data_IF_149541850799
#
_entry.id   IF_149541850799
#
_cell.length_a   1.000
_cell.length_b   1.000
_cell.length_c   1.000
_cell.angle_alpha   90.00
_cell.angle_beta   90.00
_cell.angle_gamma   90.00
#
_symmetry.space_group_name_H-M   'P 1'
#
loop_
_entity.id
_entity.type
_entity.pdbx_description
1 polymer ?
#
# COMPACT_ATOMS: atom_id res chain seq x y z
N UNK A 1 48.11 -27.52 -58.33
CA UNK A 1 47.23 -27.53 -57.54
C UNK A 1 47.19 -27.23 -56.14
N UNK A 2 48.46 -26.69 -55.67
CA UNK A 2 48.26 -26.15 -54.67
C UNK A 2 48.28 -24.34 -54.20
N UNK A 3 48.11 -23.27 -55.17
CA UNK A 3 47.03 -22.06 -55.48
C UNK A 3 45.72 -22.26 -55.42
N UNK A 4 45.00 -23.37 -55.71
CA UNK A 4 43.54 -23.15 -55.18
C UNK A 4 42.67 -23.41 -54.20
N UNK A 5 43.86 -24.20 -52.92
CA UNK A 5 43.45 -24.91 -51.98
C UNK A 5 43.53 -23.41 -50.53
N UNK A 6 44.73 -22.63 -51.27
CA UNK A 6 44.88 -21.54 -50.02
C UNK A 6 43.54 -20.48 -50.50
N UNK A 7 43.00 -20.21 -51.51
CA UNK A 7 42.50 -19.27 -51.86
C UNK A 7 40.50 -19.52 -51.21
N UNK A 8 40.31 -21.01 -51.25
CA UNK A 8 39.20 -21.52 -50.40
C UNK A 8 39.28 -21.66 -49.22
N UNK A 9 40.27 -21.37 -48.43
CA UNK A 9 40.89 -21.73 -47.05
C UNK A 9 40.28 -20.36 -46.63
N UNK A 10 40.77 -19.45 -47.23
CA UNK A 10 41.05 -18.06 -46.91
C UNK A 10 39.43 -17.28 -47.07
N UNK A 11 38.35 -17.94 -48.22
CA UNK A 11 37.07 -17.18 -48.30
C UNK A 11 36.39 -17.80 -47.02
N UNK A 12 36.37 -19.33 -46.99
CA UNK A 12 35.65 -20.28 -45.63
C UNK A 12 36.00 -18.92 -44.52
N UNK A 13 37.24 -18.50 -44.29
CA UNK A 13 37.40 -18.04 -43.12
C UNK A 13 37.09 -16.75 -42.58
N UNK A 14 36.59 -16.11 -44.08
CA UNK A 14 36.35 -14.71 -44.48
C UNK A 14 34.46 -14.39 -44.38
N UNK A 15 34.01 -15.52 -44.10
CA UNK A 15 32.87 -16.06 -44.02
C UNK A 15 32.45 -16.32 -42.99
N UNK A 16 33.37 -16.83 -41.93
CA UNK A 16 32.55 -17.18 -40.26
C UNK A 16 33.12 -16.00 -39.81
N UNK A 17 33.53 -15.03 -40.51
CA UNK A 17 33.70 -13.22 -39.87
C UNK A 17 33.01 -12.63 -39.45
N UNK A 18 31.69 -12.69 -40.49
CA UNK A 18 30.94 -11.68 -40.93
C UNK A 18 29.19 -12.00 -40.23
N UNK A 19 29.54 -13.65 -39.10
CA UNK A 19 28.12 -13.26 -38.32
C UNK A 19 28.54 -12.92 -36.86
N UNK A 20 29.39 -12.65 -36.41
CA UNK A 20 29.09 -11.77 -35.28
C UNK A 20 28.68 -10.79 -35.37
N UNK A 21 26.96 -10.62 -35.41
CA UNK A 21 26.10 -9.74 -35.62
C UNK A 21 26.20 -8.84 -34.57
N UNK A 22 26.63 -7.71 -34.55
CA UNK A 22 26.70 -6.39 -33.94
C UNK A 22 24.90 -7.02 -33.02
N UNK A 23 25.11 -7.54 -31.89
CA UNK A 23 23.80 -7.65 -31.09
C UNK A 23 23.28 -6.40 -30.30
N UNK A 24 23.17 -5.34 -31.06
CA UNK A 24 22.69 -3.89 -30.27
C UNK A 24 21.93 -4.08 -29.21
N UNK A 25 23.12 -4.31 -27.97
CA UNK A 25 22.80 -4.02 -26.79
C UNK A 25 20.88 -3.15 -26.91
N UNK A 26 20.29 -4.05 -26.54
CA UNK A 26 19.00 -3.25 -25.94
C UNK A 26 18.98 -2.52 -24.92
N UNK A 27 18.91 -1.04 -25.22
CA UNK A 27 18.93 -0.07 -24.16
C UNK A 27 18.35 -1.03 -22.87
N UNK A 28 18.98 -1.01 -21.55
CA UNK A 28 18.16 -0.64 -20.62
C UNK A 28 17.20 0.17 -20.04
N UNK A 29 16.16 0.31 -19.54
CA UNK A 29 15.29 1.13 -19.20
C UNK A 29 15.28 1.08 -17.76
N UNK A 30 16.13 2.65 -17.62
CA UNK A 30 16.08 2.71 -16.02
C UNK A 30 15.12 3.48 -15.24
N UNK A 31 14.38 2.67 -14.24
CA UNK A 31 13.24 3.20 -13.85
C UNK A 31 13.41 3.71 -12.09
N UNK A 32 12.91 4.60 -11.57
CA UNK A 32 13.32 5.47 -10.28
C UNK A 32 11.27 4.76 -9.56
N UNK A 33 12.24 4.11 -7.98
CA UNK A 33 10.63 3.98 -7.67
C UNK A 33 10.34 4.59 -5.86
N UNK A 34 9.82 5.67 -5.87
CA UNK A 34 9.49 6.50 -4.95
C UNK A 34 8.73 5.48 -3.65
N UNK A 35 8.96 5.55 -2.49
CA UNK A 35 8.46 4.78 -1.54
C UNK A 35 8.61 5.65 -0.24
N UNK A 36 7.20 5.97 0.43
CA UNK A 36 7.50 6.08 1.98
C UNK A 36 8.03 5.19 3.08
N UNK A 37 7.93 3.78 2.92
CA UNK A 37 8.14 2.73 3.99
C UNK A 37 10.22 3.22 4.33
N UNK A 38 10.35 3.14 5.43
CA UNK A 38 11.51 3.13 5.50
C UNK A 38 12.43 2.03 5.28
N UNK A 39 13.47 1.37 4.68
CA UNK A 39 14.48 0.34 3.98
C UNK A 39 14.24 -0.89 4.54
N UNK A 40 13.87 -0.67 6.07
CA UNK A 40 13.48 -2.03 6.84
C UNK A 40 12.65 -2.20 7.17
N UNK A 41 11.30 -1.29 6.57
CA UNK A 41 10.08 -2.14 6.66
C UNK A 41 9.77 -3.57 5.82
N UNK A 42 8.91 -4.27 6.39
CA UNK A 42 8.56 -5.06 5.38
C UNK A 42 8.24 -4.96 4.39
N UNK A 43 7.07 -3.74 3.62
CA UNK A 43 6.72 -3.53 2.54
C UNK A 43 7.37 -3.06 1.50
N UNK A 44 9.07 -2.25 2.37
CA UNK A 44 9.86 -1.61 1.37
C UNK A 44 10.65 -2.96 1.28
N UNK A 45 10.80 -3.92 1.82
CA UNK A 45 11.73 -5.08 1.31
C UNK A 45 10.74 -5.72 -0.03
N UNK A 46 9.37 -5.91 0.53
CA UNK A 46 8.48 -6.53 -0.56
C UNK A 46 8.98 -6.15 -2.43
N UNK A 47 8.91 -4.35 -1.67
CA UNK A 47 9.25 -3.37 -3.36
C UNK A 47 10.36 -3.51 -4.03
N UNK A 48 11.35 -4.23 -3.25
CA UNK A 48 12.85 -4.24 -3.35
C UNK A 48 12.48 -5.38 -4.09
N UNK A 49 11.95 -6.60 -3.28
CA UNK A 49 12.06 -8.11 -4.66
C UNK A 49 11.26 -7.77 -5.51
N UNK A 50 10.41 -6.92 -5.62
CA UNK A 50 9.45 -6.58 -6.54
C UNK A 50 10.56 -6.16 -7.81
N UNK A 51 11.35 -4.94 -7.92
CA UNK A 51 12.12 -4.34 -8.56
C UNK A 51 13.30 -6.18 -8.99
N UNK A 52 13.66 -6.87 -8.44
CA UNK A 52 14.77 -7.62 -8.63
C UNK A 52 14.15 -8.62 -9.66
N UNK A 53 13.23 -9.01 -9.27
CA UNK A 53 12.12 -10.11 -10.13
C UNK A 53 11.59 -9.68 -11.31
N UNK A 54 11.57 -7.90 -11.42
CA UNK A 54 11.13 -7.70 -13.01
C UNK A 54 12.22 -7.31 -13.52
N UNK A 55 14.35 -6.86 -12.97
CA UNK A 55 14.92 -6.72 -13.55
C UNK A 55 15.55 -8.32 -13.99
N UNK A 56 14.97 -9.65 -13.29
CA UNK A 56 15.38 -10.42 -13.33
C UNK A 56 14.56 -10.97 -14.65
N UNK A 57 13.48 -11.20 -14.87
CA UNK A 57 12.49 -11.33 -15.72
C UNK A 57 12.25 -11.18 -16.63
N UNK A 58 13.02 -9.43 -16.85
CA UNK A 58 13.11 -8.76 -18.47
C UNK A 58 14.51 -9.11 -18.76
N UNK A 59 15.04 -10.13 -18.13
CA UNK A 59 16.64 -10.70 -18.58
C UNK A 59 17.68 -9.22 -18.74
N UNK A 60 17.05 -8.37 -17.37
CA UNK A 60 17.84 -6.57 -17.28
C UNK A 60 17.66 -5.99 -18.51
N UNK A 61 16.54 -5.89 -18.62
CA UNK A 61 16.12 -4.95 -19.92
C UNK A 61 15.37 -3.45 -18.88
N UNK A 62 14.98 -3.72 -17.78
CA UNK A 62 14.41 -3.18 -16.85
C UNK A 62 15.58 -3.14 -15.44
N UNK A 63 15.79 -1.94 -14.99
CA UNK A 63 16.18 -1.59 -13.99
C UNK A 63 15.42 -0.56 -13.05
N UNK A 64 15.21 -1.30 -11.48
CA UNK A 64 14.35 -0.23 -10.83
C UNK A 64 14.78 0.12 -9.75
N UNK A 65 15.41 1.83 -9.50
CA UNK A 65 15.90 1.85 -7.84
C UNK A 65 14.99 2.35 -7.41
N UNK A 66 15.02 1.45 -6.19
CA UNK A 66 14.09 2.13 -4.92
C UNK A 66 14.58 2.98 -4.20
N UNK A 67 13.85 4.03 -3.61
CA UNK A 67 13.82 5.49 -3.09
C UNK A 67 13.49 5.57 -1.83
N UNK A 68 13.94 4.83 -0.71
CA UNK A 68 12.97 4.17 0.51
C UNK A 68 12.59 5.93 1.06
N UNK A 69 11.41 5.69 2.66
CA UNK A 69 11.65 6.70 3.62
C UNK A 69 11.47 8.44 2.72
N UNK A 70 10.80 8.41 1.67
CA UNK A 70 9.97 9.74 1.31
C UNK A 70 10.98 10.40 0.53
N UNK A 71 11.90 9.61 0.27
CA UNK A 71 13.44 10.44 0.21
C UNK A 71 13.51 10.81 -1.49
N UNK A 72 12.36 10.46 -2.22
CA UNK A 72 12.27 11.18 -3.63
C UNK A 72 11.45 12.00 -3.78
N UNK A 73 9.84 11.29 -3.36
CA UNK A 73 9.09 12.05 -3.35
C UNK A 73 8.30 11.81 -1.28
N UNK A 74 7.69 12.46 -1.12
CA UNK A 74 6.70 12.70 0.07
C UNK A 74 5.54 11.80 0.24
N UNK A 75 5.53 11.37 1.32
CA UNK A 75 4.26 10.51 1.08
C UNK A 75 2.47 11.08 0.48
N UNK A 76 2.25 12.06 0.83
CA UNK A 76 1.28 12.92 0.19
C UNK A 76 1.72 13.62 -1.15
N UNK A 77 3.12 12.99 -1.26
CA UNK A 77 3.02 14.12 -3.11
C UNK A 77 3.49 13.01 -3.88
N UNK A 78 3.48 11.73 -3.61
CA UNK A 78 4.07 10.66 -4.14
C UNK A 78 3.19 10.48 -5.28
N UNK A 79 1.70 10.62 -5.57
CA UNK A 79 1.07 9.98 -6.78
C UNK A 79 1.35 11.27 -7.43
N UNK A 80 1.20 12.71 -7.27
CA UNK A 80 1.35 13.87 -8.48
C UNK A 80 2.69 13.79 -8.70
N UNK A 81 3.95 13.39 -7.75
CA UNK A 81 5.30 13.02 -8.26
C UNK A 81 4.99 11.73 -9.39
N UNK A 82 4.38 10.69 -9.19
CA UNK A 82 4.44 9.70 -10.56
C UNK A 82 4.04 10.17 -11.62
N UNK A 83 2.61 11.09 -11.55
CA UNK A 83 1.82 11.85 -12.94
C UNK A 83 2.61 12.69 -13.36
N UNK A 84 3.96 13.84 -12.29
CA UNK A 84 4.40 14.65 -13.11
C UNK A 84 5.85 13.95 -13.95
N UNK A 85 5.98 12.83 -13.64
CA UNK A 85 7.23 11.73 -13.66
C UNK A 85 8.68 12.18 -13.31
N UNK A 86 8.62 13.23 -11.61
CA UNK A 86 9.29 12.77 -10.57
C UNK A 86 9.87 12.08 -10.21
N UNK A 87 8.75 10.57 -10.31
CA UNK A 87 9.08 9.63 -9.85
C UNK A 87 8.65 8.50 -11.21
N UNK A 88 9.29 7.37 -11.73
CA UNK A 88 8.40 6.78 -12.67
C UNK A 88 7.50 6.04 -11.97
N UNK A 89 7.96 5.44 -10.68
CA UNK A 89 6.71 4.43 -10.25
C UNK A 89 6.40 4.98 -8.50
N UNK A 90 5.71 4.60 -8.27
CA UNK A 90 5.40 5.66 -6.59
C UNK A 90 4.71 4.64 -5.39
N UNK A 91 4.40 4.29 -4.50
CA UNK A 91 4.09 3.43 -3.71
C UNK A 91 3.47 4.25 -2.48
N UNK A 92 2.26 4.73 -2.01
CA UNK A 92 1.40 5.35 -1.10
C UNK A 92 0.25 5.33 -0.68
N UNK A 93 -0.39 5.60 0.39
CA UNK A 93 -1.81 5.75 0.76
C UNK A 93 -2.73 6.45 -0.51
N UNK A 94 -3.93 6.31 -0.82
CA UNK A 94 -4.81 6.86 -1.46
C UNK A 94 -5.04 8.18 0.09
N UNK A 95 -5.28 7.72 1.27
CA UNK A 95 -6.02 8.41 2.05
C UNK A 95 -5.02 9.57 2.33
N UNK A 96 -3.62 9.43 1.94
CA UNK A 96 -2.93 10.90 1.62
C UNK A 96 -2.94 12.14 1.07
N UNK A 97 -4.00 11.93 -0.46
CA UNK A 97 -4.19 12.91 -0.91
C UNK A 97 -5.41 12.60 -0.78
N UNK A 98 -5.95 13.46 0.10
CA UNK A 98 -7.57 13.87 0.55
C UNK A 98 -8.68 14.29 -0.50
N UNK A 99 -9.66 13.46 -0.61
CA UNK A 99 -10.49 13.84 -1.33
C UNK A 99 -10.30 13.43 -3.19
N UNK A 100 -9.14 13.14 -3.61
CA UNK A 100 -8.55 12.51 -4.63
C UNK A 100 -9.36 11.25 -5.35
N UNK A 101 -9.53 10.59 -4.47
CA UNK A 101 -10.27 9.37 -4.84
C UNK A 101 -10.70 8.81 -4.14
N UNK A 102 -12.39 9.29 -4.46
CA UNK A 102 -13.63 9.00 -3.68
C UNK A 102 -14.31 7.50 -4.12
N UNK A 103 -13.97 7.05 -5.02
CA UNK A 103 -14.58 5.66 -5.19
C UNK A 103 -13.08 4.60 -4.73
N UNK A 104 -12.25 4.90 -4.68
CA UNK A 104 -11.24 4.11 -3.98
C UNK A 104 -11.53 4.13 -2.16
N UNK A 105 -11.78 5.14 -2.14
CA UNK A 105 -12.27 5.61 -0.46
C UNK A 105 -12.89 4.57 0.10
N UNK A 106 -13.91 3.87 -0.73
CA UNK A 106 -14.94 2.90 -0.21
C UNK A 106 -13.96 1.47 0.56
N UNK A 107 -13.19 1.66 0.20
CA UNK A 107 -11.95 0.53 0.80
C UNK A 107 -11.79 0.67 2.31
N UNK A 108 -11.17 2.16 2.58
CA UNK A 108 -10.83 2.72 3.86
C UNK A 108 -12.24 3.06 5.20
N UNK A 109 -12.85 2.67 4.30
CA UNK A 109 -14.52 2.16 5.38
C UNK A 109 -14.25 0.75 6.72
N UNK A 110 -14.78 1.34 7.70
CA UNK A 110 -14.56 0.32 8.86
C UNK A 110 -15.91 -0.68 8.61
N UNK A 111 -15.14 -1.77 7.90
CA UNK A 111 -15.82 -2.76 7.58
C UNK A 111 -15.68 -4.36 8.09
N UNK A 112 -14.61 -3.65 9.37
CA UNK A 112 -13.59 -5.26 10.10
C UNK A 112 -13.44 -6.18 8.80
N UNK A 113 -12.40 -5.47 9.08
CA UNK A 113 -10.91 -6.58 7.98
C UNK A 113 -10.42 -7.55 9.08
N UNK A 114 -10.09 -8.67 8.50
CA UNK A 114 -9.87 -9.64 8.87
C UNK A 114 -8.19 -9.67 9.32
N UNK A 115 -7.73 -9.16 8.14
CA UNK A 115 -6.43 -9.40 7.93
C UNK A 115 -5.74 -8.50 6.68
N UNK A 116 -4.50 -8.05 6.46
CA UNK A 116 -3.84 -7.66 5.37
C UNK A 116 -4.01 -8.41 4.48
N UNK A 117 -4.12 -9.81 4.33
CA UNK A 117 -4.18 -10.70 3.04
C UNK A 117 -5.51 -10.45 2.55
N UNK A 118 -6.26 -10.39 3.52
CA UNK A 118 -7.95 -10.00 3.36
C UNK A 118 -8.26 -8.99 2.71
N UNK A 119 -7.77 -7.84 3.51
CA UNK A 119 -7.50 -6.03 2.82
C UNK A 119 -6.90 -6.25 1.14
N UNK A 120 -5.91 -6.58 1.02
CA UNK A 120 -4.89 -6.43 -0.27
C UNK A 120 -5.51 -7.34 -1.24
N UNK A 121 -6.13 -8.35 -0.65
CA UNK A 121 -7.33 -8.86 -2.21
C UNK A 121 -8.30 -8.14 -1.89
N UNK A 122 -9.05 -7.82 -1.52
CA UNK A 122 -10.54 -6.48 -1.74
C UNK A 122 -10.04 -5.30 -2.31
N UNK A 123 -9.13 -4.77 -1.61
CA UNK A 123 -8.47 -3.37 -2.12
C UNK A 123 -8.04 -3.86 -3.90
N UNK A 124 -7.34 -4.94 -4.56
CA UNK A 124 -6.78 -5.14 -5.77
C UNK A 124 -7.65 -5.53 -6.67
N UNK A 125 -9.05 -6.52 -6.08
CA UNK A 125 -9.74 -6.97 -7.09
C UNK A 125 -10.75 -5.51 -6.90
N UNK A 126 -11.66 -4.89 -6.04
CA UNK A 126 -12.27 -3.93 -5.85
C UNK A 126 -12.34 -2.99 -7.11
N UNK A 127 -10.30 -2.75 -7.60
CA UNK A 127 -9.87 -1.91 -8.23
C UNK A 127 -10.04 -2.34 -9.59
N UNK A 128 -10.32 -3.55 -10.33
CA UNK A 128 -10.52 -4.25 -11.06
C UNK A 128 -11.61 -3.83 -11.56
N UNK A 129 -12.73 -4.63 -10.65
CA UNK A 129 -14.19 -4.18 -11.07
C UNK A 129 -14.20 -3.13 -11.30
N UNK A 130 -14.11 -2.26 -9.93
CA UNK A 130 -14.89 -0.53 -10.43
C UNK A 130 -14.17 -0.07 -11.27
N UNK A 131 -13.03 0.01 -11.72
CA UNK A 131 -12.17 0.35 -12.62
C UNK A 131 -12.52 2.30 -12.53
N UNK A 132 -11.94 2.95 -11.93
CA UNK A 132 -11.95 4.14 -11.26
C UNK A 132 -11.49 5.16 -11.99
N UNK A 133 -12.50 5.91 -12.74
CA UNK A 133 -11.49 6.92 -13.26
C UNK A 133 -10.56 8.24 -12.97
N UNK A 134 -10.35 8.10 -11.42
CA UNK A 134 -9.31 8.95 -10.94
C UNK A 134 -8.38 8.32 -10.97
N UNK A 135 -8.03 7.36 -11.44
CA UNK A 135 -6.70 6.39 -11.56
C UNK A 135 -5.86 6.53 -12.99
N UNK A 136 -7.11 7.13 -14.11
CA UNK A 136 -7.15 7.50 -15.54
C UNK A 136 -5.20 7.96 -15.47
N UNK A 137 -4.98 8.82 -15.16
CA UNK A 137 -3.89 9.72 -15.16
C UNK A 137 -2.56 8.76 -14.87
N UNK A 138 -2.54 7.31 -14.62
CA UNK A 138 -1.66 6.93 -14.32
C UNK A 138 -1.87 5.09 -14.32
N UNK A 139 -0.93 4.36 -14.80
CA UNK A 139 -1.02 2.69 -15.07
C UNK A 139 -0.92 2.56 -13.48
N UNK A 140 -1.84 1.40 -13.04
CA UNK A 140 -1.89 1.17 -11.73
C UNK A 140 -1.31 -0.27 -11.70
N UNK A 141 -0.53 -0.57 -11.30
CA UNK A 141 0.69 -1.79 -11.00
C UNK A 141 -0.21 -2.88 -10.69
N UNK A 142 -0.56 -2.51 -9.07
CA UNK A 142 -1.12 -3.16 -8.44
C UNK A 142 -1.75 -2.20 -7.14
N UNK A 143 -2.39 -3.07 -5.96
CA UNK A 143 -3.21 -2.07 -5.12
C UNK A 143 -2.35 -3.38 -3.87
N UNK A 144 -2.81 -2.88 -2.31
CA UNK A 144 -2.85 -3.39 -1.52
C UNK A 144 -3.11 -2.96 -0.07
N UNK A 145 -3.72 -3.48 0.42
CA UNK A 145 -3.86 -3.00 1.99
C UNK A 145 -3.21 -3.39 3.14
N UNK A 146 -3.56 -2.76 4.56
CA UNK A 146 -2.89 -3.20 5.85
C UNK A 146 -3.81 -3.62 6.53
N UNK A 147 -3.17 -4.78 7.57
CA UNK A 147 -4.34 -5.65 8.32
C UNK A 147 -5.60 -4.62 9.06
N UNK A 148 -6.32 -4.97 10.11
CA UNK A 148 -7.42 -4.53 10.42
C UNK A 148 -6.47 -3.09 10.88
N UNK A 149 -7.31 -1.39 11.13
CA UNK A 149 -6.59 -0.60 12.01
C UNK A 149 -7.18 -0.98 13.70
N UNK A 150 -6.03 -0.96 14.50
CA UNK A 150 -6.62 -0.76 16.02
C UNK A 150 -6.34 0.44 16.47
N UNK A 151 -6.50 0.58 17.80
CA UNK A 151 -6.38 2.22 18.50
C UNK A 151 -5.17 1.88 19.62
N UNK A 152 -3.63 2.20 19.54
CA UNK A 152 -2.99 2.85 20.33
C UNK A 152 -2.49 3.85 21.08
N UNK A 153 -2.78 3.78 21.98
CA UNK A 153 -2.78 5.06 23.14
C UNK A 153 -1.87 4.95 24.19
N UNK A 154 -1.14 5.93 25.02
CA UNK A 154 -0.70 5.76 26.07
C UNK A 154 -1.13 5.59 27.32
N UNK A 155 -2.39 6.17 27.20
CA UNK A 155 -3.45 5.71 28.97
C UNK A 155 -4.22 4.37 28.21
N UNK A 156 -5.30 3.58 29.28
CA UNK A 156 -6.14 2.58 28.49
C UNK A 156 -7.00 3.18 27.88
N UNK A 157 -8.07 2.69 27.00
CA UNK A 157 -9.28 2.97 26.66
C UNK A 157 -10.05 1.95 26.45
N UNK A 158 -10.73 1.57 27.54
CA UNK A 158 -11.91 0.03 27.79
C UNK A 158 -13.22 0.99 26.84
N UNK A 159 -13.23 1.67 27.02
CA UNK A 159 -14.83 2.21 26.52
C UNK A 159 -14.91 3.76 25.76
N UNK A 160 -16.17 3.61 25.13
CA UNK A 160 -16.24 4.77 24.25
C UNK A 160 -15.87 6.28 25.42
N UNK A 161 -16.01 5.91 26.69
CA UNK A 161 -16.14 7.26 27.14
C UNK A 161 -14.64 7.79 27.57
N UNK A 162 -13.60 6.89 27.59
CA UNK A 162 -12.07 6.71 27.64
C UNK A 162 -11.74 7.44 26.29
N UNK A 163 -12.36 7.42 25.08
CA UNK A 163 -12.29 7.93 23.75
C UNK A 163 -12.11 9.85 23.96
N UNK A 164 -13.34 9.84 24.84
CA UNK A 164 -13.15 11.62 25.06
C UNK A 164 -12.26 12.55 24.72
N UNK A 165 -12.44 13.60 23.71
CA UNK A 165 -11.30 14.40 23.07
C UNK A 165 -10.17 13.67 23.28
N UNK A 166 -9.61 12.94 22.93
CA UNK A 166 -8.02 12.09 23.08
C UNK A 166 -7.67 12.49 22.07
N UNK A 167 -6.50 13.21 21.72
CA UNK A 167 -5.80 13.25 20.47
C UNK A 167 -5.03 12.27 19.53
N UNK A 168 -6.12 11.65 18.91
CA UNK A 168 -5.74 10.57 18.12
C UNK A 168 -5.33 11.10 16.33
N UNK A 169 -3.79 10.10 16.51
CA UNK A 169 -3.52 10.14 15.02
C UNK A 169 -4.37 9.43 14.16
N UNK A 170 -4.77 10.06 12.89
CA UNK A 170 -5.80 8.89 12.01
C UNK A 170 -5.64 9.65 10.12
N UNK A 171 -5.74 9.35 9.46
CA UNK A 171 -5.70 9.60 8.50
C UNK A 171 -6.82 9.36 7.19
N UNK A 172 -7.05 9.89 6.22
CA UNK A 172 -8.35 9.85 5.63
C UNK A 172 -9.90 9.15 6.37
N UNK A 173 -10.29 8.28 5.97
CA UNK A 173 -11.42 8.00 6.44
C UNK A 173 -11.63 7.23 7.90
N UNK A 174 -10.56 6.91 7.96
CA UNK A 174 -9.73 7.10 9.61
C UNK A 174 -9.84 7.82 10.76
N UNK A 175 -9.98 9.03 10.21
CA UNK A 175 -10.64 10.65 11.00
C UNK A 175 -11.41 10.59 11.69
N UNK A 176 -12.80 10.42 10.33
CA UNK A 176 -14.11 9.82 10.90
C UNK A 176 -14.29 9.13 11.73
N UNK A 177 -13.61 7.92 11.90
CA UNK A 177 -14.26 6.79 12.59
C UNK A 177 -13.17 7.52 14.01
N UNK A 178 -12.57 7.83 14.40
CA UNK A 178 -11.70 8.53 15.32
C UNK A 178 -12.92 9.41 16.31
N UNK A 179 -13.61 10.55 15.33
CA UNK A 179 -14.10 11.06 15.52
C UNK A 179 -15.98 10.68 15.80
N UNK A 180 -16.30 9.78 15.02
CA UNK A 180 -17.68 8.63 15.57
C UNK A 180 -17.41 8.18 16.94
N UNK A 181 -15.79 7.55 17.03
CA UNK A 181 -15.45 6.85 18.36
C UNK A 181 -15.41 8.35 19.64
N UNK A 182 -15.83 9.48 19.57
CA UNK A 182 -15.37 10.60 20.48
C UNK A 182 -14.09 11.28 20.60
N UNK A 183 -13.13 10.92 19.82
CA UNK A 183 -11.75 11.31 20.25
C UNK A 183 -11.82 12.39 18.89
N UNK A 184 -10.48 13.28 18.96
CA UNK A 184 -10.16 14.53 18.17
C UNK A 184 -9.12 13.96 17.01
N UNK A 185 -9.27 13.77 16.53
CA UNK A 185 -8.52 13.12 14.61
C UNK A 185 -7.59 14.16 14.64
N UNK A 186 -6.40 13.88 14.43
CA UNK A 186 -4.97 14.85 14.11
C UNK A 186 -4.58 14.03 12.88
N UNK A 187 -5.19 14.36 11.89
CA UNK A 187 -4.29 13.91 10.19
C UNK A 187 -3.27 14.58 10.63
N UNK A 188 -2.04 13.48 9.92
CA UNK A 188 -0.82 13.34 9.46
C UNK A 188 -0.34 11.94 8.86
N UNK A 189 0.56 12.03 8.18
CA UNK A 189 1.69 10.48 7.13
C UNK A 189 2.21 9.91 8.30
N UNK A 190 2.31 8.81 8.02
CA UNK A 190 3.03 7.93 9.52
C UNK A 190 4.24 7.60 9.49
N UNK A 191 4.99 8.90 8.75
CA UNK A 191 6.28 8.83 8.98
C UNK A 191 6.44 9.99 9.78
N UNK A 192 5.79 11.02 10.65
CA UNK A 192 5.22 11.79 11.83
C UNK A 192 5.00 11.54 12.80
N UNK A 193 4.47 10.17 12.94
CA UNK A 193 3.42 9.40 13.95
C UNK A 193 3.97 9.10 14.80
N UNK A 194 5.43 8.66 14.81
CA UNK A 194 6.60 8.24 16.69
C UNK A 194 6.74 9.67 16.63
N UNK A 195 7.48 10.44 16.16
CA UNK A 195 7.62 12.26 17.22
C UNK A 195 6.67 12.50 17.59
N UNK A 196 5.43 12.52 16.90
CA UNK A 196 4.18 13.58 17.29
C UNK A 196 3.55 12.95 18.83
N UNK A 197 4.14 11.04 18.55
CA UNK A 197 3.60 10.47 20.15
C UNK A 197 4.54 10.82 21.03
N UNK A 198 5.96 10.66 20.85
CA UNK A 198 7.02 11.09 21.63
C UNK A 198 6.57 12.52 22.58
N UNK A 199 6.39 13.70 21.18
CA UNK A 199 5.92 14.83 22.08
C UNK A 199 5.10 15.41 23.12
N UNK A 200 3.70 14.53 22.98
CA UNK A 200 2.51 14.77 23.29
C UNK A 200 1.85 15.42 22.48
N UNK A 201 2.24 15.66 20.66
CA UNK A 201 1.19 16.07 20.15
C UNK A 201 0.16 15.52 19.56
N UNK A 202 0.22 14.27 20.30
CA UNK A 202 -1.13 13.41 19.99
C UNK A 202 -0.70 11.77 21.58
N UNK A 203 -1.99 11.51 21.47
CA UNK A 203 -2.03 10.93 22.98
C UNK A 203 -2.24 8.94 22.38
N UNK A 204 -2.54 9.15 20.94
CA UNK A 204 -2.48 8.05 20.41
C UNK A 204 -2.78 7.79 18.74
N UNK A 205 -2.83 6.63 18.21
CA UNK A 205 -2.63 6.24 16.97
C UNK A 205 -3.98 5.27 16.87
N UNK A 206 -4.58 5.69 15.58
CA UNK A 206 -5.31 4.64 15.19
C UNK A 206 -4.74 4.02 14.10
N UNK A 207 -3.98 2.72 13.90
CA UNK A 207 -3.03 2.24 12.57
C UNK A 207 -2.85 0.97 12.86
N UNK A 208 -3.43 -0.14 11.84
CA UNK A 208 -2.32 -1.66 12.09
C UNK A 208 -1.25 -1.80 13.10
N UNK A 209 -1.38 -2.95 13.67
CA UNK A 209 -1.00 -3.64 14.49
C UNK A 209 0.83 -3.72 14.26
N UNK A 210 1.05 -3.91 13.03
CA UNK A 210 2.46 -3.90 12.56
C UNK A 210 3.51 -2.65 12.96
N UNK A 211 2.43 -1.53 12.98
CA UNK A 211 3.06 -0.18 13.00
C UNK A 211 4.13 -0.17 14.52
N UNK A 212 3.61 -1.06 15.66
CA UNK A 212 3.97 -0.97 16.91
C UNK A 212 5.81 -1.25 16.86
N UNK A 213 6.03 -2.75 15.63
CA UNK A 213 7.09 -2.68 15.60
C UNK A 213 8.08 -2.17 14.30
N UNK A 214 7.07 -1.61 13.05
CA UNK A 214 7.74 -1.31 11.43
C UNK A 214 8.04 0.17 12.08
N UNK A 215 7.43 0.84 12.53
CA UNK A 215 7.92 2.66 13.21
C UNK A 215 7.79 2.65 14.31
N UNK A 216 7.98 1.46 15.25
CA UNK A 216 8.55 1.35 16.70
C UNK A 216 7.44 2.42 17.55
N UNK A 217 6.33 2.29 16.99
CA UNK A 217 5.38 2.77 17.81
C UNK A 217 5.17 1.89 19.01
N UNK A 218 5.50 1.25 19.28
CA UNK A 218 5.46 0.18 20.78
C UNK A 218 6.21 1.05 22.10
N UNK A 219 7.82 1.81 21.64
CA UNK A 219 7.64 2.10 22.53
C UNK A 219 7.35 3.53 23.20
N UNK A 220 6.38 4.38 22.63
CA UNK A 220 5.52 5.53 22.67
C UNK A 220 4.55 5.41 22.70
N UNK A 221 3.97 4.48 22.97
CA UNK A 221 2.68 4.03 23.41
C UNK A 221 2.31 2.76 24.00
N UNK A 222 1.31 2.22 24.98
CA UNK A 222 1.35 1.36 26.46
C UNK A 222 0.37 0.23 26.02
N UNK A 223 -0.94 0.73 25.13
CA UNK A 223 -2.12 0.19 25.39
C UNK A 223 -2.47 -0.07 23.55
N UNK A 224 -3.32 -0.77 23.75
CA UNK A 224 -3.85 -1.58 22.38
C UNK A 224 -5.15 -2.06 22.50
N UNK A 225 -5.99 -1.27 22.42
CA UNK A 225 -7.62 -1.56 22.26
C UNK A 225 -7.54 -2.17 20.64
N UNK A 226 -8.30 -3.82 21.13
CA UNK A 226 -8.54 -4.74 19.95
C UNK A 226 -10.39 -4.30 19.71
N UNK A 227 -10.24 -3.31 18.60
CA UNK A 227 -11.42 -2.99 18.11
C UNK A 227 -11.60 -3.34 16.86
N UNK A 228 -11.45 -4.98 16.10
CA UNK A 228 -11.36 -5.34 14.54
C UNK A 228 -12.53 -5.42 14.25
N UNK A 229 -13.91 -5.39 14.95
CA UNK A 229 -14.77 -5.03 13.79
C UNK A 229 -15.20 -4.17 13.96
N UNK A 230 -14.64 -2.70 14.30
CA UNK A 230 -14.62 -1.22 13.80
C UNK A 230 -13.37 -1.66 12.73
N UNK A 231 -12.65 -2.50 12.28
CA UNK A 231 -11.07 -2.43 11.66
C UNK A 231 -11.51 -1.87 10.34
N UNK A 232 -10.64 -0.90 10.01
CA UNK A 232 -10.47 -0.09 8.67
C UNK A 232 -9.16 -0.79 8.51
N UNK A 233 -9.28 -0.19 6.92
CA UNK A 233 -8.04 -0.85 5.85
C UNK A 233 -7.82 0.72 5.43
N UNK A 234 -6.12 0.82 4.46
CA UNK A 234 -5.77 2.36 4.10
C UNK A 234 -5.27 1.56 3.08
N UNK A 235 -6.03 1.17 2.26
CA UNK A 235 -5.57 0.91 0.41
C UNK A 235 -4.49 2.18 -0.02
N UNK A 236 -3.25 1.16 -0.52
CA UNK A 236 -2.33 1.70 -0.67
C UNK A 236 -1.91 1.23 -2.73
N UNK A 237 -1.54 2.06 -3.22
CA UNK A 237 -1.45 2.11 -4.63
C UNK A 237 0.14 1.65 -4.79
N UNK A 238 0.48 1.27 -5.97
CA UNK A 238 1.82 0.92 -6.64
C UNK A 238 1.18 1.25 -8.34
N UNK A 239 1.52 2.46 -8.25
CA UNK A 239 0.84 3.04 -9.85
C UNK A 239 2.81 3.46 -10.35
N UNK A 240 2.71 3.49 -12.08
CA UNK A 240 3.37 4.18 -12.78
C UNK A 240 3.36 5.11 -13.20
N UNK A 241 4.23 5.97 -13.67
CA UNK A 241 3.82 7.01 -15.18
C UNK A 241 3.49 6.65 -16.49
N UNK A 242 2.33 7.19 -17.11
CA UNK A 242 1.90 6.83 -18.31
C UNK A 242 2.41 6.67 -19.21
N UNK A 243 3.56 7.77 -19.41
CA UNK A 243 4.71 7.65 -20.51
C UNK A 243 5.64 7.09 -20.57
N UNK A 244 6.03 6.61 -19.44
CA UNK A 244 7.08 5.80 -19.37
C UNK A 244 6.34 4.15 -19.42
N UNK A 245 5.11 3.67 -18.96
CA UNK A 245 4.83 2.52 -19.09
C UNK A 245 4.60 2.80 -20.80
N UNK A 246 3.75 3.55 -21.29
CA UNK A 246 3.65 3.19 -23.17
C UNK A 246 4.95 3.22 -23.52
N UNK A 247 6.17 3.56 -23.16
CA UNK A 247 7.73 3.70 -23.47
C UNK A 247 7.68 2.47 -23.50
N UNK A 248 7.73 1.40 -23.33
CA UNK A 248 8.06 -0.44 -22.56
C UNK A 248 6.99 -0.78 -24.03
N UNK A 249 8.11 -1.55 -24.26
CA UNK A 249 7.20 -2.78 -25.16
C UNK A 249 6.72 -3.41 -24.74
N UNK A 250 5.57 -4.29 -25.89
CA UNK A 250 4.49 -5.06 -24.80
C UNK A 250 5.08 -5.98 -24.49
N UNK A 251 6.27 -6.76 -24.52
CA UNK A 251 6.84 -8.28 -23.70
C UNK A 251 7.16 -7.15 -22.48
N UNK A 252 7.66 -6.47 -22.23
CA UNK A 252 8.21 -5.69 -20.96
C UNK A 252 7.25 -5.20 -19.94
N UNK A 253 5.99 -4.73 -21.26
CA UNK A 253 4.69 -4.60 -20.60
C UNK A 253 4.30 -5.72 -19.63
N UNK A 254 4.21 -6.64 -20.06
CA UNK A 254 3.58 -7.90 -19.60
C UNK A 254 4.48 -8.87 -18.74
N UNK A 255 5.82 -8.53 -18.53
CA UNK A 255 6.81 -8.79 -17.64
C UNK A 255 6.38 -8.30 -16.31
N UNK A 256 6.04 -6.66 -16.32
CA UNK A 256 5.58 -5.98 -15.19
C UNK A 256 4.31 -6.42 -14.90
N UNK A 257 3.43 -6.13 -15.54
CA UNK A 257 2.13 -7.07 -15.15
C UNK A 257 1.82 -8.09 -14.29
N UNK A 258 2.92 -9.53 -14.64
CA UNK A 258 2.65 -10.81 -14.79
C UNK A 258 3.33 -10.33 -13.13
N UNK A 259 4.44 -9.87 -12.91
CA UNK A 259 5.05 -9.95 -11.61
C UNK A 259 4.19 -9.06 -10.93
N UNK A 260 3.75 -7.99 -11.14
CA UNK A 260 2.62 -7.39 -10.24
C UNK A 260 1.54 -7.67 -9.80
N UNK A 261 1.34 -8.96 -10.51
CA UNK A 261 -0.23 -9.83 -10.15
C UNK A 261 0.40 -10.54 -9.27
N UNK A 262 1.69 -11.46 -9.18
CA UNK A 262 1.95 -11.88 -7.96
C UNK A 262 2.27 -11.51 -6.90
N UNK A 263 2.59 -10.18 -6.75
CA UNK A 263 3.29 -9.07 -5.31
C UNK A 263 2.22 -8.82 -4.51
N UNK A 264 0.76 -8.81 -5.02
CA UNK A 264 -0.59 -8.83 -4.27
C UNK A 264 -0.68 -9.54 -3.49
N UNK A 265 -0.19 -10.88 -3.46
CA UNK A 265 -0.04 -11.97 -2.47
C UNK A 265 1.42 -11.66 -1.61
N UNK A 266 2.42 -11.30 -2.10
CA UNK A 266 3.28 -11.23 -1.71
C UNK A 266 3.47 -10.12 -0.62
N UNK A 267 2.39 -8.92 -0.79
CA UNK A 267 2.51 -7.84 0.17
C UNK A 267 1.04 -7.91 0.97
N UNK A 268 0.22 -9.04 0.88
CA UNK A 268 -0.78 -9.58 1.22
C UNK A 268 -0.29 -10.00 2.67
N UNK A 269 1.02 -11.46 2.45
CA UNK A 269 1.30 -11.99 3.13
C UNK A 269 2.57 -11.23 4.01
N UNK A 270 3.29 -10.46 3.96
CA UNK A 270 3.97 -9.31 4.57
C UNK A 270 3.38 -8.73 5.24
N UNK A 271 2.13 -8.58 4.96
CA UNK A 271 1.20 -7.30 6.53
C UNK A 271 1.08 -8.22 7.27
N UNK A 272 0.02 -9.13 7.44
CA UNK A 272 -0.33 -10.63 8.19
C UNK A 272 1.32 -10.83 9.06
N UNK A 273 1.98 -10.86 8.38
CA UNK A 273 3.50 -11.46 9.19
C UNK A 273 3.60 -10.18 9.91
N UNK A 274 3.83 -9.37 9.47
CA UNK A 274 4.02 -7.92 10.02
C UNK A 274 3.22 -7.54 11.31
N UNK A 275 2.32 -7.71 11.14
CA UNK A 275 0.96 -7.56 12.30
C UNK A 275 1.25 -8.25 13.31
N UNK A 276 1.60 -9.91 13.17
CA UNK A 276 2.37 -10.46 14.17
C UNK A 276 3.43 -10.63 14.73
N UNK A 277 3.86 -9.88 14.00
CA UNK A 277 5.73 -9.18 14.68
C UNK A 277 5.11 -8.12 15.60
N UNK A 278 4.59 -7.42 15.14
CA UNK A 278 3.73 -6.09 15.70
C UNK A 278 3.72 -6.10 17.56
N UNK A 279 2.30 -7.22 17.12
CA UNK A 279 2.09 -8.07 18.45
C UNK A 279 3.29 -8.51 19.57
N UNK A 280 4.06 -9.50 18.83
CA UNK A 280 5.21 -9.89 19.56
C UNK A 280 5.94 -9.19 20.41
N UNK A 281 6.43 -7.97 19.33
CA UNK A 281 7.07 -6.63 19.92
C UNK A 281 6.63 -6.45 20.79
N UNK A 282 5.41 -5.79 20.27
CA UNK A 282 4.57 -4.74 21.60
C UNK A 282 3.94 -5.48 23.26
N UNK A 283 4.01 -6.94 22.66
CA UNK A 283 4.10 -7.56 24.35
C UNK A 283 5.36 -8.21 24.95
N UNK A 284 6.20 -7.95 24.14
CA UNK A 284 8.02 -8.02 24.54
C UNK A 284 8.18 -7.05 25.32
N UNK A 285 7.31 -5.81 25.16
CA UNK A 285 7.85 -4.18 25.87
C UNK A 285 7.58 -3.90 27.39
N UNK A 286 6.07 -5.10 27.19
CA UNK A 286 5.13 -4.78 28.58
C UNK A 286 4.06 -4.28 27.96
N UNK A 287 3.80 -3.47 27.31
CA UNK A 287 2.72 -3.40 26.64
C UNK A 287 1.34 -3.88 27.05
N UNK A 288 0.20 -3.28 27.07
CA UNK A 288 -1.05 -4.41 27.42
C UNK A 288 -2.67 -4.48 26.31
N UNK A 289 -2.66 -5.09 25.97
CA UNK A 289 -3.66 -5.70 25.04
C UNK A 289 -4.50 -5.63 25.19
N UNK A 290 -6.15 -4.93 25.14
CA UNK A 290 -7.18 -4.63 25.91
C UNK A 290 -7.68 -4.91 24.87
N UNK A 291 -8.92 -6.11 25.53
CA UNK A 291 -10.14 -6.75 24.67
C UNK A 291 -11.43 -5.92 25.57
N UNK A 292 -12.09 -5.51 24.29
CA UNK A 292 -13.33 -4.80 24.61
C UNK A 292 -14.32 -6.27 25.13
N UNK A 293 -15.28 -5.65 26.37
CA UNK A 293 -16.29 -6.40 26.26
C UNK A 293 -17.32 -6.55 25.02
N UNK A 294 -17.97 -7.89 25.07
CA UNK A 294 -19.03 -7.62 23.98
C UNK A 294 -20.18 -6.76 23.41
N UNK A 295 -20.45 -6.18 24.89
CA UNK A 295 -21.28 -4.87 24.71
C UNK A 295 -20.44 -3.63 24.12
N UNK A 296 -19.42 -3.59 24.58
CA UNK A 296 -18.58 -2.63 24.23
C UNK A 296 -17.70 -2.86 22.43
N UNK A 297 -18.04 -3.68 22.61
CA UNK A 297 -17.68 -3.92 20.68
C UNK A 297 -18.61 -3.27 20.33
N UNK A 298 -19.88 -3.62 20.49
CA UNK A 298 -21.07 -3.66 19.45
C UNK A 298 -21.52 -1.87 19.62
N UNK A 299 -20.88 -1.11 21.21
CA UNK A 299 -20.90 0.41 21.05
C UNK A 299 -20.07 0.72 20.02
N UNK A 300 -18.96 0.40 19.78
CA UNK A 300 -18.16 0.94 18.80
C UNK A 300 -18.40 0.43 17.28
N UNK A 301 -19.25 -0.12 17.33
CA UNK A 301 -19.27 -0.68 15.52
C UNK A 301 -20.75 0.04 15.08
N UNK A 302 -21.75 0.37 16.23
CA UNK A 302 -22.76 1.09 16.22
C UNK A 302 -22.45 2.37 15.84
N UNK A 303 -21.42 3.37 16.70
CA UNK A 303 -20.99 4.28 16.62
C UNK A 303 -20.40 4.83 15.04
N UNK A 304 -19.67 4.00 14.35
CA UNK A 304 -19.36 4.15 13.20
C UNK A 304 -20.14 4.07 12.06
N UNK A 305 -21.00 2.84 12.08
CA UNK A 305 -22.20 2.28 11.00
C UNK A 305 -22.67 4.00 10.48
N UNK A 306 -22.80 5.04 10.54
CA UNK A 306 -23.32 5.96 9.96
C UNK A 306 -22.08 6.77 9.03
N UNK A 307 -20.71 6.45 9.47
CA UNK A 307 -19.61 7.00 8.32
C UNK A 307 -20.06 6.01 6.92
N UNK A 308 -20.75 4.97 6.59
CA UNK A 308 -20.63 4.35 5.70
C UNK A 308 -21.61 4.60 5.01
N UNK A 309 -22.62 5.24 5.80
CA UNK A 309 -23.87 5.69 5.10
C UNK A 309 -23.91 7.06 4.58
N UNK A 310 -22.85 7.93 5.44
CA UNK A 310 -22.74 9.23 5.08
C UNK A 310 -21.06 9.09 3.89
N UNK A 311 -20.93 8.06 3.59
CA UNK A 311 -19.86 7.91 2.44
C UNK A 311 -20.64 7.85 1.20
N UNK A 312 -21.72 6.78 1.40
CA UNK A 312 -22.59 6.66 -0.08
C UNK A 312 -23.22 7.78 -0.36
N UNK A 313 -23.90 8.95 0.84
CA UNK A 313 -24.58 10.19 0.24
C UNK A 313 -23.48 11.00 -0.06
N UNK A 314 -22.43 11.41 -0.12
CA UNK A 314 -21.14 12.29 -0.19
C UNK A 314 -20.93 11.72 -1.28
N UNK A 315 -20.67 10.42 -1.71
CA UNK A 315 -19.95 9.96 -3.21
C UNK A 315 -21.20 10.27 -4.21
N UNK A 316 -22.61 10.02 -4.09
CA UNK A 316 -23.96 9.82 -5.04
C UNK A 316 -23.71 11.60 -5.16
N UNK A 317 -24.15 12.40 -4.30
CA UNK A 317 -24.30 13.52 -4.85
C UNK A 317 -23.20 14.55 -5.38
N UNK A 318 -22.11 13.26 -5.85
CA UNK A 318 -21.10 13.65 -6.93
C UNK A 318 -21.33 12.60 -7.93
N UNK A 319 -22.34 12.21 -8.36
CA UNK A 319 -22.72 11.36 -9.25
C UNK A 319 -21.52 10.19 -9.77
N UNK A 320 -21.00 9.72 -8.56
CA UNK A 320 -20.32 8.69 -8.71
C UNK A 320 -20.89 7.12 -7.65
N UNK A 321 -20.72 5.96 -7.68
CA UNK A 321 -20.95 5.04 -7.82
C UNK A 321 -20.78 4.18 -6.40
N UNK A 322 -21.56 5.54 -5.21
CA UNK A 322 -21.21 5.48 -4.05
C UNK A 322 -21.91 3.82 -2.65
N UNK A 323 -23.31 3.53 -2.93
CA UNK A 323 -23.64 2.15 -2.64
C UNK A 323 -23.02 1.44 -3.43
N UNK A 324 -22.81 1.28 -4.86
CA UNK A 324 -22.17 -0.31 -5.80
C UNK A 324 -20.69 -0.13 -4.84
N UNK A 325 -20.04 1.08 -4.70
CA UNK A 325 -18.78 0.66 -3.87
C UNK A 325 -18.75 -0.10 -2.49
N UNK A 326 -20.02 0.66 -2.05
CA UNK A 326 -20.03 -0.29 -0.78
C UNK A 326 -20.64 -1.50 -0.69
N UNK A 327 -21.48 -1.67 -1.58
CA UNK A 327 -22.33 -3.41 -1.67
C UNK A 327 -20.92 -4.55 -2.20
N UNK A 328 -19.88 -3.99 -2.94
CA UNK A 328 -18.88 -4.57 -3.81
C UNK A 328 -17.79 -4.81 -2.70
N UNK A 329 -17.19 -4.06 -1.94
CA UNK A 329 -16.24 -4.43 -1.05
C UNK A 329 -17.06 -5.49 0.01
N UNK A 330 -17.93 -5.28 0.81
CA UNK A 330 -18.71 -5.94 1.21
C UNK A 330 -18.99 -7.93 1.23
N UNK A 331 -18.83 -7.72 -0.41
CA UNK A 331 -19.26 -8.96 -1.08
C UNK A 331 -17.58 -9.26 -1.31
N UNK A 332 -16.77 -8.49 -1.65
CA UNK A 332 -15.35 -9.16 -1.21
C UNK A 332 -15.03 -9.57 -0.32
N UNK A 333 -14.87 -8.97 0.74
CA UNK A 333 -14.77 -9.36 2.35
C UNK A 333 -15.19 -10.74 2.57
N UNK A 334 -16.70 -11.01 2.25
CA UNK A 334 -17.03 -12.06 2.61
C UNK A 334 -16.82 -13.28 2.15
N UNK A 335 -16.28 -12.99 0.60
CA UNK A 335 -15.53 -14.35 -0.82
C UNK A 335 -14.26 -14.49 -0.06
N UNK A 336 -13.13 -12.70 0.52
CA UNK A 336 -11.61 -13.47 0.99
C UNK A 336 -11.63 -13.99 2.53
N UNK A 337 -12.58 -13.49 2.96
CA UNK A 337 -12.52 -13.52 4.65
C UNK A 337 -12.71 -15.02 4.88
N UNK A 338 -12.77 -15.99 4.40
CA UNK A 338 -13.28 -17.40 4.76
C UNK A 338 -12.45 -18.35 4.78
#
# INVERSE_FOLDING_TARGET
MKKNSLIIVMVIMAVFLVTTGCQKKEKTTELTYSIFFPPTHSQCQAAVSWAKEIEKRSGGKIKITVFPGGTLTKANQCYDGVVKGISDIGMSCFAYTRGRFPVMAAVDLPHGYPSGKVATSVASEFYRIMSPKELNDVKVLYIHGHGPGLLHTKDPVRTLEDMKGMKIRSTGLSAKVVEALGGAPVAMPQDATYESLQKGVVEGTFTPIETLKGWNQAEVVKYTTQCTDVGYTTAMFVVMNLEKWNSLSKNLQKVVETVSNEWIDVHGDAWDKSDNEGLEYTLSKGNEIIVLSEEENKRWVDAVRPIIEGYVSETEAKELPGEKAVVQVKELIKKYGK
#
